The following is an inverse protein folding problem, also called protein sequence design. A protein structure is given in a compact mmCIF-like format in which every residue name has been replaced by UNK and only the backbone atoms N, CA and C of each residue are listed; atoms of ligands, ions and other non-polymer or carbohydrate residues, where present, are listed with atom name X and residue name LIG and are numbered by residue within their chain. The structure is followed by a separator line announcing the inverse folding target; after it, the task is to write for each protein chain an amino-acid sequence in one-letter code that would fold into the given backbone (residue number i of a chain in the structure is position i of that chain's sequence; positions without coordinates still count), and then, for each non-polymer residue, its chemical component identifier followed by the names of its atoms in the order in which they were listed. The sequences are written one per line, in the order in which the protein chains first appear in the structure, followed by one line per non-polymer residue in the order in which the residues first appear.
data_IF_718692438372
#
_entry.id   IF_718692438372
#
_cell.length_a   1.000
_cell.length_b   1.000
_cell.length_c   1.000
_cell.angle_alpha   90.00
_cell.angle_beta   90.00
_cell.angle_gamma   90.00
#
_symmetry.space_group_name_H-M   'P 1'
#
loop_
_entity.id
_entity.type
_entity.pdbx_description
1 polymer ?
#
# COMPACT_ATOMS: atom_id res chain seq x y z
N UNK A 1 -22.81 -17.16 -19.67
CA UNK A 1 -21.26 -16.94 -18.92
C UNK A 1 -21.45 -16.27 -18.70
N UNK A 2 -20.91 -16.40 -16.96
CA UNK A 2 -20.93 -15.37 -15.66
C UNK A 2 -19.99 -14.51 -16.14
N UNK A 3 -20.47 -13.29 -15.45
CA UNK A 3 -19.71 -11.91 -15.78
C UNK A 3 -18.45 -12.14 -14.61
N UNK A 4 -17.13 -11.91 -14.79
CA UNK A 4 -16.04 -11.77 -14.12
C UNK A 4 -16.63 -11.09 -12.73
N UNK A 5 -15.87 -11.57 -11.63
CA UNK A 5 -15.86 -11.01 -10.61
C UNK A 5 -14.74 -9.75 -10.17
N UNK A 6 -15.25 -8.95 -9.88
CA UNK A 6 -14.30 -8.10 -9.68
C UNK A 6 -14.56 -7.78 -8.34
N UNK A 7 -13.08 -7.86 -7.41
CA UNK A 7 -13.08 -7.40 -5.92
C UNK A 7 -12.30 -5.74 -5.81
N UNK A 8 -13.45 -5.01 -5.60
CA UNK A 8 -12.72 -3.18 -5.31
C UNK A 8 -12.11 -2.83 -3.93
N UNK A 9 -11.89 -3.76 -3.17
CA UNK A 9 -11.00 -3.66 -1.23
C UNK A 9 -10.97 -5.09 -0.94
N UNK A 10 -9.13 -4.88 -1.75
CA UNK A 10 -8.33 -5.32 -0.91
C UNK A 10 -7.26 -4.94 -0.05
N UNK A 11 -6.18 -4.93 0.19
CA UNK A 11 -5.08 -4.51 0.40
C UNK A 11 -3.63 -5.11 0.12
N UNK A 12 -2.62 -4.27 0.08
CA UNK A 12 -1.20 -4.90 0.45
C UNK A 12 -0.55 -4.31 1.06
N UNK A 13 0.24 -5.36 1.77
CA UNK A 13 1.70 -5.00 2.32
C UNK A 13 2.80 -5.20 2.09
N UNK A 14 4.16 -4.30 1.15
CA UNK A 14 5.13 -4.94 1.05
C UNK A 14 6.19 -5.39 1.81
N UNK A 15 6.77 -6.57 1.44
CA UNK A 15 7.62 -7.56 2.11
C UNK A 15 8.62 -6.72 2.77
N UNK A 16 8.81 -5.44 1.97
CA UNK A 16 9.92 -4.14 2.78
C UNK A 16 9.97 -3.42 2.56
N UNK A 17 10.43 -2.20 2.88
CA UNK A 17 10.58 -1.42 2.54
C UNK A 17 12.00 -0.39 2.91
N UNK A 18 12.45 1.04 2.50
CA UNK A 18 13.22 1.45 3.02
C UNK A 18 13.12 2.10 4.71
N UNK A 19 14.04 1.99 5.18
CA UNK A 19 14.19 3.03 6.92
C UNK A 19 13.10 4.40 6.04
N UNK A 20 11.96 4.59 6.89
CA UNK A 20 11.26 5.91 6.87
C UNK A 20 11.96 6.92 7.54
N UNK A 21 12.69 6.53 8.54
CA UNK A 21 13.68 7.48 9.45
C UNK A 21 14.51 7.85 8.57
N UNK A 22 15.24 7.21 7.71
CA UNK A 22 16.38 7.59 7.09
C UNK A 22 15.89 8.60 6.29
N UNK A 23 15.13 7.87 5.25
CA UNK A 23 14.34 8.80 3.95
C UNK A 23 13.70 9.66 4.60
N UNK A 24 12.87 10.01 5.42
CA UNK A 24 12.43 11.36 5.88
C UNK A 24 13.54 12.44 6.25
N UNK A 25 14.74 11.88 7.33
CA UNK A 25 15.58 12.32 8.17
C UNK A 25 14.98 12.91 9.75
N UNK A 26 13.65 12.11 9.66
CA UNK A 26 13.32 12.31 11.22
C UNK A 26 12.70 11.53 11.70
N UNK A 27 13.90 11.17 12.65
CA UNK A 27 13.51 9.94 14.06
C UNK A 27 11.97 10.18 13.96
N UNK A 28 11.36 8.25 14.63
CA UNK A 28 9.77 8.22 15.14
C UNK A 28 9.57 7.04 14.96
N UNK A 29 8.16 7.05 15.56
CA UNK A 29 7.62 5.59 15.72
C UNK A 29 7.02 5.59 14.14
N UNK A 30 8.06 5.20 13.59
CA UNK A 30 7.54 4.62 11.89
C UNK A 30 7.18 3.44 11.39
N UNK A 31 6.18 3.25 10.91
CA UNK A 31 5.81 1.52 10.68
C UNK A 31 6.86 1.21 10.01
N UNK A 32 7.40 -0.37 10.42
CA UNK A 32 8.17 -1.26 9.44
C UNK A 32 8.03 -2.58 9.79
N UNK A 33 8.48 -3.73 8.93
CA UNK A 33 8.33 -5.09 8.68
C UNK A 33 8.73 -5.61 10.05
N UNK A 34 8.48 -6.66 10.95
CA UNK A 34 9.51 -7.80 11.17
C UNK A 34 8.78 -9.24 10.54
N UNK A 35 10.06 -9.34 9.83
CA UNK A 35 9.89 -10.41 8.85
C UNK A 35 10.19 -11.93 10.13
N UNK A 36 8.93 -12.71 9.96
CA UNK A 36 8.80 -14.01 11.34
C UNK A 36 9.12 -15.00 10.23
N UNK A 37 8.88 -15.08 9.90
CA UNK A 37 9.16 -16.21 7.93
C UNK A 37 9.41 -15.86 6.86
N UNK A 38 9.41 -16.71 5.81
CA UNK A 38 8.98 -16.55 4.40
C UNK A 38 7.64 -16.57 4.14
N UNK A 39 6.58 -16.82 5.05
CA UNK A 39 5.20 -16.76 5.09
C UNK A 39 4.77 -15.40 5.84
N UNK A 40 5.16 -15.25 6.63
CA UNK A 40 4.86 -14.60 7.85
C UNK A 40 5.28 -13.05 8.38
N UNK A 41 4.48 -12.10 8.48
CA UNK A 41 5.37 -11.34 9.41
C UNK A 41 4.53 -10.12 10.40
N UNK A 42 5.10 -9.16 10.89
CA UNK A 42 4.16 -8.81 11.87
C UNK A 42 4.41 -6.75 11.19
N UNK A 43 3.52 -6.58 11.03
CA UNK A 43 3.46 -4.56 10.89
C UNK A 43 3.87 -4.39 12.19
N UNK A 44 4.96 -3.31 13.01
CA UNK A 44 5.25 -3.13 13.80
C UNK A 44 5.02 -1.32 13.79
N UNK A 45 4.68 -0.85 14.64
CA UNK A 45 4.76 0.92 14.68
C UNK A 45 5.64 1.23 15.94
N UNK A 46 7.03 1.64 15.92
CA UNK A 46 8.13 2.23 16.82
C UNK A 46 8.07 0.18 17.20
N UNK A 47 8.03 0.27 18.76
CA UNK A 47 7.98 -1.11 19.41
C UNK A 47 6.80 -1.72 19.40
N UNK A 48 5.63 -1.41 19.45
CA UNK A 48 4.43 -2.00 19.75
C UNK A 48 3.89 -2.67 18.34
N UNK A 49 3.24 -3.81 18.37
CA UNK A 49 2.97 -4.74 17.37
C UNK A 49 1.78 -4.15 16.77
N UNK A 50 1.69 -4.03 15.49
CA UNK A 50 0.39 -3.29 15.09
C UNK A 50 -0.84 -4.71 14.44
N UNK A 51 -0.10 -5.41 13.42
CA UNK A 51 -0.81 -6.37 12.44
C UNK A 51 0.20 -6.94 12.01
N UNK A 52 -0.74 -8.78 12.19
CA UNK A 52 0.18 -9.87 12.25
C UNK A 52 -0.55 -9.55 10.34
N UNK A 53 0.53 -10.03 9.60
CA UNK A 53 0.24 -10.59 7.68
C UNK A 53 0.95 -11.79 7.45
N UNK A 54 0.42 -12.29 6.11
CA UNK A 54 0.62 -13.20 5.69
C UNK A 54 1.10 -12.91 4.69
N UNK A 55 2.34 -13.83 3.76
CA UNK A 55 2.56 -13.61 2.29
C UNK A 55 1.55 -13.39 1.52
N UNK A 56 -0.39 -13.51 1.43
CA UNK A 56 -1.17 -12.64 0.33
C UNK A 56 -1.04 -10.83 0.66
N UNK A 57 -0.53 -10.66 1.29
CA UNK A 57 0.00 -9.48 1.42
C UNK A 57 1.08 -8.65 0.07
N UNK A 58 2.14 -9.59 -0.13
CA UNK A 58 2.98 -9.40 -0.44
C UNK A 58 3.21 -9.71 -1.73
N UNK A 59 2.76 -11.26 -1.82
CA UNK A 59 2.95 -11.97 -2.78
C UNK A 59 2.34 -12.14 -3.98
N UNK A 60 2.40 -11.79 -5.26
CA UNK A 60 1.31 -11.60 -6.25
C UNK A 60 1.26 -13.18 -6.69
N UNK A 61 1.70 -14.20 -6.84
CA UNK A 61 1.30 -15.65 -6.58
C UNK A 61 0.28 -16.35 -5.57
N UNK A 62 0.78 -16.10 -4.31
CA UNK A 62 -0.06 -16.48 -3.14
C UNK A 62 -1.43 -15.54 -3.42
N UNK A 63 -1.63 -14.60 -3.69
CA UNK A 63 -3.09 -13.50 -3.84
C UNK A 63 -3.40 -14.02 -5.45
N UNK A 64 -2.69 -14.19 -6.40
CA UNK A 64 -3.62 -15.21 -7.64
C UNK A 64 -4.17 -16.65 -7.24
N UNK A 65 -3.53 -17.29 -6.33
CA UNK A 65 -3.93 -18.58 -6.34
C UNK A 65 -5.21 -18.09 -5.23
N UNK A 66 -5.05 -17.09 -4.03
CA UNK A 66 -6.18 -16.91 -3.97
C UNK A 66 -7.22 -16.88 -4.49
N UNK A 67 -7.31 -15.79 -4.89
CA UNK A 67 -7.74 -14.99 -6.10
C UNK A 67 -8.88 -16.17 -7.21
N UNK A 68 -8.10 -17.42 -7.71
CA UNK A 68 -8.29 -18.32 -8.30
C UNK A 68 -9.20 -18.97 -7.49
N UNK A 69 -9.15 -19.20 -5.98
CA UNK A 69 -9.51 -20.52 -5.29
C UNK A 69 -10.94 -19.94 -4.99
N UNK A 70 -11.04 -18.42 -5.13
CA UNK A 70 -12.46 -17.47 -4.35
C UNK A 70 -13.68 -17.22 -6.08
N UNK A 71 -12.97 -17.53 -6.99
CA UNK A 71 -13.28 -17.15 -8.14
C UNK A 71 -13.53 -15.62 -8.72
N UNK A 72 -12.11 -14.92 -8.06
CA UNK A 72 -12.08 -13.45 -7.92
C UNK A 72 -11.49 -13.17 -9.71
N UNK A 73 -11.82 -12.88 -10.95
CA UNK A 73 -11.28 -12.54 -11.96
C UNK A 73 -10.28 -11.47 -11.69
N UNK A 74 -10.52 -10.10 -10.99
CA UNK A 74 -9.64 -8.72 -11.11
C UNK A 74 -9.82 -8.29 -9.06
N UNK A 75 -8.89 -7.77 -8.80
CA UNK A 75 -8.65 -7.12 -7.54
C UNK A 75 -8.06 -5.84 -7.76
N UNK A 76 -8.75 -5.00 -7.18
CA UNK A 76 -7.85 -3.98 -7.07
C UNK A 76 -7.02 -3.70 -5.57
N UNK A 77 -5.70 -3.24 -5.65
CA UNK A 77 -5.12 -3.69 -4.57
C UNK A 77 -4.89 -2.09 -3.95
N UNK A 78 -5.18 -1.50 -2.83
CA UNK A 78 -5.29 -0.78 -2.19
C UNK A 78 -4.07 -0.64 -0.93
N UNK A 79 -3.92 0.93 -0.86
CA UNK A 79 -2.70 0.93 0.18
C UNK A 79 -2.81 0.45 1.92
N UNK A 80 -2.43 0.12 3.01
CA UNK A 80 -2.80 -0.31 3.67
C UNK A 80 -2.72 0.92 4.30
N UNK A 81 -3.81 1.03 5.13
CA UNK A 81 -4.06 2.83 5.68
C UNK A 81 -3.27 2.89 7.11
N UNK A 82 -2.53 2.16 7.64
CA UNK A 82 -1.27 2.27 8.57
C UNK A 82 0.15 3.13 8.01
N UNK A 83 -0.13 3.25 6.77
CA UNK A 83 0.57 3.48 6.29
C UNK A 83 0.14 5.00 5.32
N UNK A 84 -0.83 5.79 5.74
CA UNK A 84 -1.09 7.09 5.25
C UNK A 84 -0.23 8.07 5.51
N UNK A 85 0.25 8.17 7.13
CA UNK A 85 1.01 8.97 7.94
C UNK A 85 -0.02 10.50 7.58
N UNK A 86 -0.94 10.77 7.89
CA UNK A 86 -1.86 11.85 7.93
C UNK A 86 -1.70 12.95 9.05
N UNK A 87 -1.25 11.69 10.19
CA UNK A 87 -0.49 13.28 11.59
C UNK A 87 0.81 13.67 11.44
N UNK A 88 1.79 13.27 10.34
CA UNK A 88 2.70 13.92 10.10
C UNK A 88 2.56 15.11 9.32
N UNK A 89 3.82 15.61 9.26
CA UNK A 89 4.11 16.66 8.34
C UNK A 89 4.01 16.50 7.00
N UNK A 90 3.61 17.04 6.10
CA UNK A 90 3.28 17.08 4.56
C UNK A 90 4.09 16.35 3.83
N UNK A 91 5.33 17.14 3.76
CA UNK A 91 6.96 16.71 3.23
C UNK A 91 6.95 15.67 3.38
N UNK A 92 7.05 14.94 4.84
CA UNK A 92 7.25 13.52 5.46
C UNK A 92 5.73 12.37 4.93
N UNK A 93 4.87 12.68 4.77
CA UNK A 93 3.86 11.80 4.40
C UNK A 93 3.43 11.71 2.79
N UNK A 94 4.61 13.04 1.70
CA UNK A 94 4.96 12.78 0.31
C UNK A 94 5.91 11.83 0.12
N UNK A 95 6.99 11.74 0.97
CA UNK A 95 7.97 10.64 0.51
C UNK A 95 7.76 9.33 1.17
N UNK A 96 6.38 9.01 2.37
CA UNK A 96 6.01 7.96 2.53
C UNK A 96 5.23 7.24 1.51
N UNK A 97 4.38 8.51 1.19
CA UNK A 97 3.41 7.88 -0.03
C UNK A 97 3.86 7.62 -1.52
N UNK A 98 4.93 8.21 -2.02
CA UNK A 98 6.06 7.85 -3.28
C UNK A 98 6.38 6.73 -3.24
N UNK A 99 7.24 6.04 -1.86
CA UNK A 99 7.45 4.45 -1.82
C UNK A 99 6.57 3.66 -1.73
N UNK A 100 5.20 3.64 -0.83
CA UNK A 100 4.36 2.76 -1.00
C UNK A 100 3.80 2.65 -2.40
N UNK A 101 3.79 3.94 -2.53
CA UNK A 101 2.91 3.95 -4.48
C UNK A 101 3.28 2.95 -5.50
N UNK A 102 4.81 3.04 -5.21
CA UNK A 102 6.18 2.64 -6.06
C UNK A 102 6.52 0.89 -5.72
N UNK A 103 5.93 0.48 -4.54
CA UNK A 103 5.82 -0.72 -4.25
C UNK A 103 4.64 -1.52 -4.57
N UNK A 104 3.35 -0.47 -4.39
CA UNK A 104 1.92 -1.34 -5.01
C UNK A 104 2.36 -1.75 -6.59
N UNK A 105 3.17 -0.18 -7.03
CA UNK A 105 2.93 -0.82 -8.68
C UNK A 105 4.14 -1.71 -9.18
N UNK A 106 5.05 -2.03 -8.04
CA UNK A 106 6.26 -3.06 -8.23
C UNK A 106 4.92 -4.47 -8.48
N UNK A 107 4.43 -4.59 -6.96
CA UNK A 107 3.48 -6.22 -7.11
C UNK A 107 2.44 -6.21 -8.05
N UNK A 108 1.54 -5.08 -8.32
CA UNK A 108 0.45 -4.70 -9.68
C UNK A 108 1.38 -5.66 -11.14
N UNK A 109 2.55 -4.95 -11.57
CA UNK A 109 3.32 -5.24 -12.60
C UNK A 109 3.27 -7.08 -12.41
N UNK A 110 3.43 -7.53 -11.54
CA UNK A 110 3.48 -9.33 -11.80
C UNK A 110 2.19 -9.58 -12.76
N UNK A 111 1.29 -9.21 -12.60
CA UNK A 111 -0.34 -9.92 -12.96
C UNK A 111 -1.19 -8.36 -13.29
N UNK A 112 -0.75 -7.33 -14.31
CA UNK A 112 -1.74 -6.18 -14.44
C UNK A 112 -2.79 -6.59 -15.06
N UNK A 113 -3.16 -7.38 -16.25
CA UNK A 113 -4.67 -7.86 -16.34
C UNK A 113 -5.75 -8.11 -15.07
N UNK A 114 -4.86 -8.48 -13.70
CA UNK A 114 -5.91 -9.11 -12.98
C UNK A 114 -5.35 -7.87 -11.29
N UNK A 115 -4.65 -7.60 -11.67
CA UNK A 115 -3.95 -6.76 -10.56
C UNK A 115 -4.22 -5.10 -10.27
N UNK A 116 -5.22 -4.15 -9.79
CA UNK A 116 -5.18 -2.80 -10.38
C UNK A 116 -4.70 -1.93 -8.83
N UNK A 117 -3.50 -1.81 -9.41
CA UNK A 117 -3.15 -0.92 -8.15
C UNK A 117 -3.73 0.65 -7.93
N UNK A 118 -4.20 1.09 -6.66
CA UNK A 118 -4.62 2.17 -6.15
C UNK A 118 -3.45 2.78 -5.38
N UNK A 119 -3.09 4.44 -5.54
CA UNK A 119 -2.49 4.86 -4.60
C UNK A 119 -2.71 5.31 -3.38
N UNK A 120 -1.95 6.05 -2.94
CA UNK A 120 -2.31 7.10 -1.28
C UNK A 120 -1.79 8.22 -1.71
N UNK A 121 -2.35 9.50 -0.85
CA UNK A 121 -1.22 10.35 -1.46
C UNK A 121 -1.24 11.35 -0.08
N UNK A 122 -0.62 12.52 0.27
CA UNK A 122 -0.72 13.31 1.54
C UNK A 122 -1.15 14.17 1.49
N UNK A 123 -2.67 13.82 2.06
CA UNK A 123 -3.85 14.24 2.17
C UNK A 123 -3.86 15.47 3.12
N UNK A 124 -2.79 15.91 4.26
CA UNK A 124 -2.35 16.89 4.80
C UNK A 124 -2.27 18.32 3.90
N UNK A 125 -1.80 17.91 3.08
CA UNK A 125 -1.46 19.40 2.10
C UNK A 125 -2.14 18.81 0.28
N UNK A 126 -2.69 19.60 0.17
CA UNK A 126 -3.60 19.51 -0.96
C UNK A 126 -2.84 19.49 -2.28
N UNK A 127 -2.35 20.06 -2.56
CA UNK A 127 -1.37 20.47 -3.49
C UNK A 127 -0.24 19.75 -3.55
N UNK A 128 0.29 18.64 -2.63
CA UNK A 128 0.90 17.78 -2.37
C UNK A 128 0.15 16.49 -3.09
N UNK A 129 -0.94 16.52 -2.09
CA UNK A 129 -1.90 15.33 -2.61
C UNK A 129 -2.17 15.43 -4.51
N UNK A 130 -2.63 16.57 -4.71
CA UNK A 130 -2.74 16.49 -6.10
C UNK A 130 -1.35 15.91 -7.23
N UNK A 131 -0.36 16.56 -6.97
CA UNK A 131 0.82 15.54 -7.64
C UNK A 131 1.40 14.88 -7.28
N UNK A 132 0.93 14.30 -6.31
CA UNK A 132 1.13 12.56 -6.25
C UNK A 132 0.10 11.63 -6.71
N UNK A 133 -1.04 12.29 -6.58
CA UNK A 133 -1.91 11.91 -7.68
C UNK A 133 -1.83 11.42 -9.13
N UNK A 134 -1.16 12.95 -9.74
CA UNK A 134 -1.03 13.14 -11.19
C UNK A 134 0.25 12.50 -11.89
N UNK A 135 1.15 12.14 -10.60
CA UNK A 135 2.29 10.89 -10.95
C UNK A 135 1.63 9.71 -11.05
N UNK A 136 0.93 9.44 -9.98
CA UNK A 136 0.74 7.96 -10.04
C UNK A 136 0.06 7.50 -10.71
N UNK A 137 -1.23 8.11 -11.35
CA UNK A 137 -2.05 8.05 -12.60
C UNK A 137 -1.31 7.68 -13.99
N UNK A 138 0.11 8.74 -13.92
CA UNK A 138 1.21 8.51 -15.05
C UNK A 138 1.75 7.60 -15.19
N UNK A 139 2.15 6.62 -13.77
CA UNK A 139 2.77 5.59 -13.36
C UNK A 139 1.84 4.20 -14.01
N UNK A 140 0.50 4.08 -13.84
CA UNK A 140 -0.12 3.20 -14.10
C UNK A 140 -1.08 2.95 -12.98
N UNK A 141 -1.03 3.53 -11.89
CA UNK A 141 -2.07 3.51 -10.84
C UNK A 141 -3.92 4.10 -11.54
N UNK A 142 -4.86 3.31 -10.98
CA UNK A 142 -6.06 2.78 -11.64
C UNK A 142 -7.30 4.41 -10.24
N UNK A 143 -6.47 4.35 -9.64
CA UNK A 143 -7.57 5.45 -8.50
C UNK A 143 -6.62 5.74 -7.40
N UNK A 144 -7.27 6.10 -6.37
CA UNK A 144 -6.74 6.48 -5.46
C UNK A 144 -7.76 5.94 -4.07
N UNK A 145 -7.02 5.15 -2.64
CA UNK A 145 -7.55 5.33 -1.62
C UNK A 145 -7.26 6.71 -0.68
N UNK A 146 -8.20 6.88 0.24
CA UNK A 146 -7.89 8.21 1.10
C UNK A 146 -8.72 7.65 2.40
N UNK A 147 -7.76 7.98 3.08
CA UNK A 147 -8.45 8.24 5.10
C UNK A 147 -9.72 8.95 4.88
N UNK A 148 -10.46 8.93 5.64
CA UNK A 148 -11.95 9.78 5.65
C UNK A 148 -11.59 11.33 6.72
N UNK A 149 -10.81 10.82 7.11
CA UNK A 149 -10.43 12.10 7.70
C UNK A 149 -8.43 12.01 8.07
N UNK A 150 -8.13 13.57 8.52
CA UNK A 150 -7.01 14.25 8.00
C UNK A 150 -6.89 15.01 9.81
N UNK A 151 -6.05 13.89 10.80
CA UNK A 151 -6.25 14.69 12.17
C UNK A 151 -7.38 14.27 12.99
N UNK A 152 -7.56 14.64 13.96
CA UNK A 152 -8.80 14.25 14.76
C UNK A 152 -10.18 14.57 14.17
#
# INVERSE_FOLDING_TARGET
MNSPCIDVHSHSVPRGWPDLAEATGVPGAWPWLRVDSEREAMVMVGTSEFRRVTDSAWSADTRLADMDADGIAVQVVSPTPVFFEYARPADQGAIVSRIFNDLALELCTEAPDRLIPFCQVPLQDLDAANRELDRCLANGHRGVEIGNHVGD
#
